data_IF_014055277810
#
_entry.id   IF_014055277810
#
_cell.length_a   1.000
_cell.length_b   1.000
_cell.length_c   1.000
_cell.angle_alpha   90.00
_cell.angle_beta   90.00
_cell.angle_gamma   90.00
#
_symmetry.space_group_name_H-M   'P 1'
#
loop_
_entity.id
_entity.type
_entity.pdbx_description
1 polymer ?
#
# COMPACT_ATOMS: atom_id res chain seq x y z
N UNK A 1 -10.82 30.61 -30.29
CA UNK A 1 -9.85 30.31 -30.78
C UNK A 1 -9.96 28.65 -29.87
N UNK A 2 -10.45 27.21 -30.96
CA UNK A 2 -11.65 26.43 -30.35
C UNK A 2 -10.80 25.15 -29.19
N UNK A 3 -11.01 25.14 -28.59
CA UNK A 3 -11.33 23.95 -27.70
C UNK A 3 -11.46 22.37 -28.45
N UNK A 4 -10.00 22.55 -29.32
CA UNK A 4 -9.99 20.71 -29.62
C UNK A 4 -10.45 19.92 -28.18
N UNK A 5 -11.87 19.26 -28.07
CA UNK A 5 -12.60 18.31 -28.18
C UNK A 5 -11.68 17.25 -28.23
N UNK A 6 -10.93 16.13 -27.98
CA UNK A 6 -10.03 15.03 -28.12
C UNK A 6 -11.22 13.88 -27.96
N UNK A 7 -12.19 13.56 -29.03
CA UNK A 7 -12.67 12.31 -28.82
C UNK A 7 -11.97 11.20 -29.24
N UNK A 8 -11.41 10.32 -27.71
CA UNK A 8 -10.77 9.32 -27.85
C UNK A 8 -11.72 8.20 -27.82
N UNK A 9 -11.80 7.77 -29.09
CA UNK A 9 -12.70 6.47 -29.20
C UNK A 9 -12.31 5.47 -29.03
N UNK A 10 -12.13 4.87 -28.02
CA UNK A 10 -11.79 3.60 -27.20
C UNK A 10 -12.61 2.19 -27.95
N UNK A 11 -12.27 1.58 -28.60
CA UNK A 11 -12.64 0.06 -28.64
C UNK A 11 -11.88 -0.88 -27.82
N UNK A 12 -12.46 -0.93 -26.36
CA UNK A 12 -12.22 -1.69 -25.29
C UNK A 12 -12.98 -3.18 -25.64
N UNK A 13 -12.14 -4.28 -25.61
CA UNK A 13 -12.69 -5.37 -25.26
C UNK A 13 -12.87 -5.91 -24.08
N UNK A 14 -11.58 -5.24 -23.37
CA UNK A 14 -11.23 -5.77 -21.47
C UNK A 14 -11.62 -4.61 -20.94
N UNK A 15 -11.97 -4.98 -19.75
CA UNK A 15 -12.28 -4.30 -17.94
C UNK A 15 -11.05 -3.44 -18.00
N UNK A 16 -11.01 -1.95 -17.94
CA UNK A 16 -9.84 -1.53 -17.28
C UNK A 16 -10.39 -0.82 -16.09
N UNK A 17 -9.25 -0.54 -14.90
CA UNK A 17 -9.28 0.41 -13.39
C UNK A 17 -8.99 1.46 -14.23
N UNK A 18 -9.52 2.79 -14.00
CA UNK A 18 -9.21 4.01 -14.83
C UNK A 18 -9.42 5.21 -13.03
N UNK A 19 -7.96 5.31 -12.89
CA UNK A 19 -7.32 6.60 -12.30
C UNK A 19 -6.71 7.79 -12.14
N UNK A 20 -7.15 8.75 -11.20
CA UNK A 20 -5.89 9.90 -11.13
C UNK A 20 -4.67 9.47 -11.74
N UNK A 21 -4.44 10.72 -13.10
CA UNK A 21 -3.33 11.04 -13.44
C UNK A 21 -2.30 11.68 -12.20
N UNK A 22 -0.82 11.60 -11.60
CA UNK A 22 -0.14 12.47 -11.17
C UNK A 22 1.25 12.63 -11.88
N UNK A 23 1.50 14.02 -12.00
CA UNK A 23 2.76 14.67 -12.86
C UNK A 23 3.92 14.30 -12.06
N UNK A 24 3.54 14.34 -10.47
CA UNK A 24 4.83 14.22 -9.74
C UNK A 24 5.77 13.23 -9.50
N UNK A 25 6.45 12.79 -8.78
CA UNK A 25 7.53 11.84 -8.86
C UNK A 25 7.16 10.74 -7.84
N UNK A 26 6.91 9.86 -8.50
CA UNK A 26 6.05 8.08 -7.68
C UNK A 26 7.35 7.10 -6.80
N UNK A 27 6.83 7.84 -5.92
CA UNK A 27 7.66 6.56 -5.01
C UNK A 27 7.18 5.77 -4.17
N UNK A 28 8.34 4.39 -3.77
CA UNK A 28 7.89 3.41 -3.41
C UNK A 28 8.63 3.21 -1.76
N UNK A 29 7.84 3.40 -0.60
CA UNK A 29 7.68 3.69 0.37
C UNK A 29 7.93 1.90 1.41
N UNK A 30 6.92 1.26 1.26
CA UNK A 30 7.22 -0.31 1.91
C UNK A 30 6.73 -1.28 0.41
N UNK A 31 7.84 -2.19 0.35
CA UNK A 31 7.50 -2.82 -1.11
C UNK A 31 6.65 -4.16 -0.22
N UNK A 32 6.28 -4.46 -1.50
CA UNK A 32 5.11 -5.82 -1.09
C UNK A 32 5.91 -7.18 -0.39
N UNK A 33 6.86 -6.82 -0.30
CA UNK A 33 7.63 -8.11 1.23
C UNK A 33 7.42 -7.34 2.11
N UNK A 34 7.52 -6.12 2.61
CA UNK A 34 7.29 -5.43 3.68
C UNK A 34 8.17 -4.75 4.10
N UNK A 35 8.92 -4.45 3.22
CA UNK A 35 10.82 -4.08 3.65
C UNK A 35 10.09 -2.44 3.41
N UNK A 36 10.91 -1.40 4.37
CA UNK A 36 10.46 -0.22 4.27
C UNK A 36 11.92 -0.01 3.02
N UNK A 37 11.17 1.04 2.08
CA UNK A 37 12.45 1.26 0.84
C UNK A 37 12.47 3.04 0.65
N UNK A 38 13.05 3.26 0.16
CA UNK A 38 13.40 4.97 -0.18
C UNK A 38 14.26 5.16 0.54
N UNK A 39 13.76 6.93 0.41
CA UNK A 39 14.52 8.08 1.47
C UNK A 39 13.47 8.23 3.16
N UNK A 40 14.66 8.08 3.50
CA UNK A 40 13.90 8.46 5.14
C UNK A 40 13.21 9.48 5.38
N UNK A 41 11.56 9.20 4.83
CA UNK A 41 10.91 10.85 4.53
C UNK A 41 10.10 10.39 5.94
N UNK A 42 9.17 11.98 6.00
CA UNK A 42 8.00 11.59 6.85
C UNK A 42 6.89 10.98 6.34
N UNK A 43 7.09 10.90 4.99
CA UNK A 43 6.07 9.98 4.32
C UNK A 43 6.14 8.69 4.48
N UNK A 44 7.39 7.96 4.48
CA UNK A 44 7.62 6.67 4.59
C UNK A 44 7.60 6.43 6.19
N UNK A 45 7.72 7.10 7.02
CA UNK A 45 7.67 6.83 8.42
C UNK A 45 6.35 6.70 8.79
N UNK A 46 5.03 7.46 8.31
CA UNK A 46 3.72 7.41 7.85
C UNK A 46 3.04 6.02 7.52
N UNK A 47 3.91 5.54 6.26
CA UNK A 47 3.43 4.71 5.72
C UNK A 47 3.86 3.48 6.56
N UNK A 48 5.15 3.33 6.96
CA UNK A 48 5.83 2.37 7.84
C UNK A 48 4.65 2.34 9.23
N UNK A 49 4.19 3.24 9.56
CA UNK A 49 2.98 3.16 11.22
C UNK A 49 1.69 3.15 10.79
N UNK A 50 1.81 3.25 9.65
CA UNK A 50 0.51 3.06 9.37
C UNK A 50 0.49 0.65 8.88
N UNK A 51 1.41 0.47 8.06
CA UNK A 51 1.98 -0.97 8.45
C UNK A 51 1.57 -1.26 9.13
N UNK A 52 2.02 -1.11 10.51
CA UNK A 52 2.10 -1.11 11.88
C UNK A 52 0.72 -1.34 12.31
N UNK A 53 0.45 -0.17 12.29
CA UNK A 53 -1.28 0.37 13.09
C UNK A 53 -2.16 -0.69 12.57
N UNK A 54 -2.02 -1.23 11.38
CA UNK A 54 -2.82 -2.18 10.41
C UNK A 54 -2.61 -3.43 11.34
N UNK A 55 -1.51 -3.63 11.23
CA UNK A 55 -1.25 -5.13 12.22
C UNK A 55 -1.89 -5.07 13.93
N UNK A 56 -1.35 -4.43 14.37
CA UNK A 56 -2.36 -4.37 15.62
C UNK A 56 -3.45 -4.29 15.75
N UNK A 57 -3.92 -3.78 14.79
CA UNK A 57 -5.93 -3.09 14.79
C UNK A 57 -6.46 -4.33 14.36
N UNK A 58 -5.92 -5.31 13.25
CA UNK A 58 -6.44 -6.21 13.13
C UNK A 58 -6.14 -7.46 13.96
N UNK A 59 -5.30 -7.46 15.02
CA UNK A 59 -5.31 -8.66 15.91
C UNK A 59 -4.06 -9.14 15.39
N UNK A 60 -3.47 -8.83 14.92
CA UNK A 60 -2.04 -9.33 13.99
C UNK A 60 -2.59 -10.41 12.98
N UNK A 61 -3.97 -10.02 11.89
CA UNK A 61 -4.28 -11.08 10.70
C UNK A 61 -4.08 -9.76 9.93
N UNK A 62 -4.05 -8.71 9.53
CA UNK A 62 -3.91 -7.96 8.37
C UNK A 62 -2.72 -7.07 8.50
N UNK A 63 -1.82 -6.41 7.17
CA UNK A 63 -0.77 -5.73 7.43
C UNK A 63 -1.06 -5.36 5.73
N UNK A 64 -1.12 -3.55 5.59
CA UNK A 64 -1.25 -2.76 4.62
C UNK A 64 0.38 -2.61 4.46
N UNK A 65 0.74 -3.28 3.19
CA UNK A 65 2.38 -3.29 2.10
C UNK A 65 2.10 -2.63 0.76
N UNK A 66 2.78 -2.66 0.08
CA UNK A 66 3.33 -1.89 -0.77
C UNK A 66 2.84 -1.04 -1.39
N UNK A 67 3.22 -0.20 0.13
CA UNK A 67 2.32 1.48 -0.29
C UNK A 67 3.54 1.92 -0.73
N UNK A 68 3.44 2.93 -2.17
CA UNK A 68 3.81 3.62 -3.19
C UNK A 68 2.80 4.59 -3.61
N UNK A 69 3.51 5.80 -4.42
CA UNK A 69 2.56 6.76 -4.72
C UNK A 69 3.39 8.51 -4.77
N UNK A 70 3.21 9.89 -4.51
CA UNK A 70 2.98 10.73 -4.92
C UNK A 70 3.00 11.46 -3.57
N UNK A 71 3.77 11.84 -2.68
CA UNK A 71 3.48 12.98 -1.69
C UNK A 71 2.94 12.28 -0.70
N UNK A 72 1.18 12.57 -0.20
CA UNK A 72 0.67 12.06 0.43
C UNK A 72 -0.49 11.18 -0.38
N UNK A 73 -0.38 11.05 -1.74
CA UNK A 73 -1.58 9.87 -1.95
C UNK A 73 -0.73 8.34 -2.76
N UNK A 74 -1.12 7.40 -2.28
CA UNK A 74 -0.96 6.38 -1.91
C UNK A 74 -1.60 5.63 -3.24
N UNK A 75 -1.15 4.71 -3.49
CA UNK A 75 -1.57 3.84 -5.26
C UNK A 75 -1.52 2.67 -5.11
N UNK A 76 -1.88 1.51 -5.21
CA UNK A 76 -1.96 0.00 -5.62
C UNK A 76 -1.59 -0.51 -3.98
N UNK A 77 -2.43 -0.27 -3.00
CA UNK A 77 -1.64 -1.19 -1.72
C UNK A 77 -2.08 -2.31 -1.77
N UNK A 78 -1.39 -3.41 -1.16
CA UNK A 78 -1.24 -4.83 -0.97
C UNK A 78 -1.86 -5.27 0.54
N UNK A 79 -2.23 -6.17 0.36
CA UNK A 79 -3.10 -6.32 1.93
C UNK A 79 -2.26 -8.28 2.21
N UNK A 80 -1.41 -7.63 3.10
CA UNK A 80 -0.56 -8.85 3.58
C UNK A 80 -1.70 -9.57 4.71
N UNK A 81 -1.73 -11.09 4.44
CA UNK A 81 -2.78 -11.50 5.34
C UNK A 81 -1.91 -13.03 6.11
N UNK A 82 -2.56 -13.20 7.00
CA UNK A 82 -1.97 -14.40 7.90
C UNK A 82 -2.92 -15.29 7.27
N UNK A 83 -3.88 -15.38 6.79
CA UNK A 83 -4.60 -16.35 5.98
C UNK A 83 -4.83 -16.16 4.62
N UNK A 84 -4.69 -17.11 3.62
CA UNK A 84 -4.98 -16.99 2.33
C UNK A 84 -6.65 -16.70 1.76
N UNK A 85 -7.50 -17.52 2.82
CA UNK A 85 -8.95 -17.62 2.44
C UNK A 85 -9.76 -17.40 4.19
N UNK A 86 -10.39 -16.71 3.83
CA UNK A 86 -11.87 -17.19 4.56
C UNK A 86 -12.93 -17.82 4.37
N UNK A 87 -12.97 -19.48 4.54
CA UNK A 87 -13.63 -20.51 4.39
C UNK A 87 -13.42 -21.03 2.76
N UNK A 88 -14.89 -20.35 1.95
CA UNK A 88 -14.32 -20.38 0.52
C UNK A 88 -13.77 -18.99 -0.19
N UNK A 89 -13.74 -18.40 0.39
CA UNK A 89 -13.82 -16.83 0.08
C UNK A 89 -12.22 -16.52 -0.27
N UNK A 90 -11.86 -15.67 -1.16
CA UNK A 90 -10.36 -15.20 -1.18
C UNK A 90 -10.48 -14.17 -0.54
N UNK A 91 -9.67 -13.55 -0.11
CA UNK A 91 -9.82 -12.12 0.81
C UNK A 91 -9.16 -11.05 -0.24
N UNK A 92 -9.64 -10.00 -0.15
CA UNK A 92 -9.63 -8.60 -0.95
C UNK A 92 -7.86 -8.19 -1.16
N UNK A 93 -7.84 -7.85 -2.24
CA UNK A 93 -6.20 -8.06 -2.35
C UNK A 93 -4.80 -8.39 -1.63
N UNK A 94 -5.64 -9.56 -1.45
CA UNK A 94 -4.16 -10.61 -0.93
C UNK A 94 -2.89 -10.31 -2.08
N UNK A 95 -1.80 -10.11 -0.90
CA UNK A 95 -0.61 -10.43 -2.09
C UNK A 95 -0.09 -11.58 -1.66
N UNK A 96 1.08 -12.04 -2.96
CA UNK A 96 1.26 -13.45 -3.33
C UNK A 96 2.30 -13.74 -1.97
N UNK A 97 3.15 -12.59 -1.03
CA UNK A 97 3.74 -13.08 0.09
C UNK A 97 3.58 -13.53 1.48
N UNK A 98 2.02 -12.50 1.58
CA UNK A 98 1.37 -12.42 2.55
C UNK A 98 2.27 -12.73 4.13
N UNK A 99 2.23 -13.58 4.52
CA UNK A 99 2.41 -13.90 5.99
C UNK A 99 4.22 -13.71 5.96
N UNK A 100 5.07 -13.82 5.05
CA UNK A 100 6.61 -13.52 4.71
C UNK A 100 6.45 -12.08 4.67
N UNK A 101 5.58 -11.46 4.46
CA UNK A 101 5.97 -9.47 3.95
C UNK A 101 5.39 -9.24 5.79
N UNK A 102 4.73 -9.56 6.00
CA UNK A 102 4.01 -9.30 7.85
C UNK A 102 6.12 -9.97 8.91
N UNK A 103 6.50 -10.72 8.58
CA UNK A 103 7.67 -11.17 9.39
C UNK A 103 8.61 -10.19 8.94
N UNK A 104 8.88 -10.00 7.84
CA UNK A 104 9.91 -9.28 7.32
C UNK A 104 9.49 -8.01 7.69
N UNK A 105 8.64 -7.38 7.37
CA UNK A 105 8.23 -5.81 8.42
C UNK A 105 8.90 -6.40 9.78
N UNK A 106 8.15 -6.74 10.69
CA UNK A 106 7.96 -6.74 12.08
C UNK A 106 9.96 -6.84 12.07
N UNK A 107 10.75 -7.80 11.40
CA UNK A 107 11.95 -8.40 11.92
C UNK A 107 12.99 -6.73 11.32
N UNK A 108 12.10 -5.65 10.23
CA UNK A 108 12.81 -4.40 9.92
C UNK A 108 12.78 -3.40 10.72
N UNK A 109 11.18 -3.22 10.93
CA UNK A 109 10.51 -2.71 11.76
C UNK A 109 10.96 -2.64 13.31
N UNK A 110 12.55 -2.10 13.64
CA UNK A 110 12.73 -2.44 14.95
C UNK A 110 12.58 -1.51 16.35
N UNK A 111 12.36 -0.21 15.56
CA UNK A 111 12.01 1.25 16.23
C UNK A 111 10.98 1.72 15.79
N UNK A 112 10.04 2.07 16.44
CA UNK A 112 8.44 2.69 16.18
C UNK A 112 9.33 4.42 16.12
N UNK A 113 8.66 4.66 14.75
CA UNK A 113 8.72 6.42 14.74
C UNK A 113 7.87 7.13 15.84
N UNK A 114 7.79 8.23 16.06
CA UNK A 114 7.08 9.40 16.16
C UNK A 114 5.56 9.44 15.77
N UNK A 115 5.33 8.94 14.63
CA UNK A 115 3.73 8.56 14.01
C UNK A 115 3.20 7.55 14.75
N UNK A 116 4.33 5.99 15.08
CA UNK A 116 3.60 4.79 15.04
C UNK A 116 2.97 5.13 17.24
N UNK A 117 3.68 5.96 17.87
CA UNK A 117 3.46 6.62 19.08
C UNK A 117 2.22 7.29 19.21
N UNK A 118 2.23 7.80 18.00
CA UNK A 118 0.42 8.78 18.35
C UNK A 118 -0.64 8.15 17.85
N UNK A 119 -0.40 6.89 17.45
CA UNK A 119 -1.63 5.64 16.51
C UNK A 119 -1.64 4.86 17.97
N UNK A 120 -1.07 4.50 18.98
CA UNK A 120 -1.05 3.83 19.93
C UNK A 120 -2.19 4.20 20.81
N UNK A 121 -3.43 4.48 20.46
CA UNK A 121 -5.09 5.13 21.00
C UNK A 121 -5.90 4.02 21.19
#
# INVERSE_FOLDING_TARGET
MGKSSHTIKYTWEEWVTIEEHIDEEFTKYVNKSGIPCGVDSDVRKKCESLAHFSHERSGENLMVVDMQGSVHSLFNPEIASKELVDGEEVLFSIGNLSLTAINNFIEHHTECSFYCTLLRR
#
